data_IF_418215697395
#
_entry.id   IF_418215697395
#
_cell.length_a   1.000
_cell.length_b   1.000
_cell.length_c   1.000
_cell.angle_alpha   90.00
_cell.angle_beta   90.00
_cell.angle_gamma   90.00
#
_symmetry.space_group_name_H-M   'P 1'
#
loop_
_entity.id
_entity.type
_entity.pdbx_description
1 polymer ?
#
# COMPACT_ATOMS: atom_id res chain seq x y z
N UNK A 1 0.74 9.86 1.05
CA UNK A 1 -0.31 9.10 2.24
C UNK A 1 -1.78 9.43 2.04
N UNK A 2 -2.48 11.06 1.28
CA UNK A 2 -3.78 11.30 1.02
C UNK A 2 -4.16 10.31 0.29
N UNK A 3 -3.29 10.05 -0.89
CA UNK A 3 -4.19 8.79 -1.58
C UNK A 3 -4.85 7.51 -0.75
N UNK A 4 -3.71 7.09 0.09
CA UNK A 4 -3.88 5.86 0.81
C UNK A 4 -5.26 6.20 1.67
N UNK A 5 -5.51 7.55 1.79
CA UNK A 5 -6.25 7.92 3.16
C UNK A 5 -7.45 8.28 2.92
N UNK A 6 -7.58 8.86 1.38
CA UNK A 6 -8.64 9.79 1.34
C UNK A 6 -9.25 9.02 0.19
N UNK A 7 -8.86 8.23 -0.83
CA UNK A 7 -8.88 7.18 -2.32
C UNK A 7 -9.40 6.04 -1.81
N UNK A 8 -8.08 5.04 -1.93
CA UNK A 8 -7.92 3.65 -1.91
C UNK A 8 -8.95 2.99 -0.50
N UNK A 9 -8.06 3.38 0.26
CA UNK A 9 -8.63 3.21 1.45
C UNK A 9 -10.34 3.20 1.92
N UNK A 10 -10.92 4.42 1.78
CA UNK A 10 -12.56 4.36 2.06
C UNK A 10 -12.95 3.52 0.36
N UNK A 11 -12.41 3.69 -0.99
CA UNK A 11 -12.83 2.96 -1.30
C UNK A 11 -13.04 1.38 -1.72
N UNK A 12 -11.85 1.04 -1.21
CA UNK A 12 -11.49 -0.69 -0.99
C UNK A 12 -12.68 -1.15 0.39
N UNK A 13 -12.86 -0.39 1.62
CA UNK A 13 -13.73 -0.65 2.59
C UNK A 13 -14.59 -0.47 2.52
N UNK A 14 -14.99 1.07 2.19
CA UNK A 14 -16.86 2.01 2.77
C UNK A 14 -17.48 1.42 1.66
N UNK A 15 -17.05 1.39 -0.22
CA UNK A 15 -17.35 1.19 -1.09
C UNK A 15 -17.62 -0.54 -1.65
N UNK A 16 -17.05 -1.25 -0.58
CA UNK A 16 -16.85 -2.76 -0.73
C UNK A 16 -16.06 -3.12 -2.19
N UNK A 17 -14.94 -2.66 -2.75
CA UNK A 17 -14.33 -2.76 -3.67
C UNK A 17 -13.53 -3.90 -4.05
N UNK A 18 -12.72 -4.36 -2.71
CA UNK A 18 -11.59 -5.05 -2.66
C UNK A 18 -12.19 -6.30 -3.27
N UNK A 19 -13.31 -6.94 -3.11
CA UNK A 19 -13.64 -8.57 -3.88
C UNK A 19 -13.64 -7.91 -5.30
N UNK A 20 -13.35 -6.89 -5.81
CA UNK A 20 -13.43 -6.90 -7.23
C UNK A 20 -11.88 -6.48 -7.52
N UNK A 21 -10.89 -6.55 -7.02
CA UNK A 21 -9.65 -5.69 -7.27
C UNK A 21 -8.66 -7.18 -6.27
N UNK A 22 -7.45 -7.31 -7.34
CA UNK A 22 -6.31 -7.70 -7.04
C UNK A 22 -4.94 -6.58 -6.54
N UNK A 23 -4.91 -6.40 -5.20
CA UNK A 23 -4.74 -4.97 -4.62
C UNK A 23 -3.70 -5.61 -4.23
N UNK A 24 -2.11 -5.07 -4.53
CA UNK A 24 -1.35 -5.04 -4.27
C UNK A 24 -0.96 -4.00 -3.54
N UNK A 25 0.11 -4.20 -2.36
CA UNK A 25 0.60 -2.75 -1.69
C UNK A 25 2.15 -3.38 -1.72
N UNK A 26 3.19 -2.27 -2.15
CA UNK A 26 4.34 -2.25 -2.12
C UNK A 26 5.04 -0.94 -1.54
N UNK A 27 4.91 -1.26 -0.09
CA UNK A 27 5.52 -0.41 0.93
C UNK A 27 7.15 -0.22 0.68
N UNK A 28 8.07 0.42 -0.55
CA UNK A 28 8.96 0.80 -0.78
C UNK A 28 9.31 2.36 -1.20
N UNK A 29 8.56 3.03 -1.83
CA UNK A 29 8.40 3.99 -2.57
C UNK A 29 9.53 4.37 -3.54
N UNK A 30 10.31 5.17 -3.10
CA UNK A 30 11.38 5.67 -3.83
C UNK A 30 13.26 5.82 -2.59
N UNK A 31 12.72 4.58 -2.06
CA UNK A 31 13.89 4.21 -1.33
C UNK A 31 14.88 3.33 -2.49
N UNK A 32 16.07 3.37 -1.87
CA UNK A 32 16.98 2.66 -2.59
C UNK A 32 18.24 1.68 -1.95
N UNK A 33 19.11 0.90 -2.70
CA UNK A 33 20.15 0.49 -1.69
C UNK A 33 21.35 1.21 -1.91
N UNK A 34 22.09 1.81 -0.59
CA UNK A 34 23.42 1.90 -0.81
C UNK A 34 24.22 0.67 -1.05
N UNK A 35 25.69 1.55 -1.41
CA UNK A 35 26.87 1.23 -1.47
C UNK A 35 27.24 -0.29 -0.98
N UNK A 36 26.88 -0.25 0.56
CA UNK A 36 26.93 -1.75 1.06
C UNK A 36 25.58 -2.51 1.18
N UNK A 37 24.32 -2.39 0.24
CA UNK A 37 23.50 -3.16 0.28
C UNK A 37 22.14 -2.57 1.24
N UNK A 38 22.49 -1.76 1.85
CA UNK A 38 21.50 -1.66 2.90
C UNK A 38 20.31 -0.35 2.45
N UNK A 39 19.03 -0.58 2.33
CA UNK A 39 17.76 0.26 1.92
C UNK A 39 17.76 1.84 3.15
N UNK A 40 18.10 2.82 2.14
CA UNK A 40 18.05 4.10 2.23
C UNK A 40 16.78 4.84 1.82
N UNK A 41 16.03 5.45 3.01
CA UNK A 41 14.64 6.13 2.78
C UNK A 41 14.99 7.37 2.45
N UNK A 42 13.93 8.10 1.23
CA UNK A 42 13.93 9.64 1.19
C UNK A 42 14.07 10.66 2.16
N UNK A 43 13.27 9.98 3.47
CA UNK A 43 13.13 10.91 4.86
C UNK A 43 13.68 9.91 5.85
N UNK A 44 14.66 9.48 5.77
CA UNK A 44 15.32 9.07 6.56
C UNK A 44 14.89 7.31 7.61
N UNK A 45 15.42 7.05 8.18
CA UNK A 45 14.88 5.93 9.02
C UNK A 45 14.05 5.65 9.62
N UNK A 46 13.27 6.78 9.59
CA UNK A 46 12.19 6.28 10.39
C UNK A 46 10.85 6.01 9.30
N UNK A 47 10.76 6.41 8.04
CA UNK A 47 10.22 6.28 7.07
C UNK A 47 10.71 4.69 7.04
N UNK A 48 11.92 4.34 6.63
CA UNK A 48 11.76 3.16 6.42
C UNK A 48 11.99 2.05 7.60
N UNK A 49 11.63 2.53 8.97
CA UNK A 49 10.82 1.36 9.82
C UNK A 49 9.51 1.40 9.20
N UNK A 50 8.60 2.18 9.10
CA UNK A 50 7.32 2.12 8.46
C UNK A 50 6.37 1.80 7.85
N UNK A 51 7.83 1.50 6.45
CA UNK A 51 7.62 0.90 5.85
C UNK A 51 7.79 -0.76 6.07
N UNK A 52 8.64 -0.48 7.07
CA UNK A 52 9.09 -2.64 7.47
C UNK A 52 7.96 -2.91 8.36
N UNK A 53 7.05 -1.65 8.85
CA UNK A 53 6.21 -2.10 9.95
C UNK A 53 5.03 -2.70 8.45
N UNK A 54 4.53 -1.87 7.84
CA UNK A 54 3.76 -2.01 6.81
C UNK A 54 4.18 -3.44 5.85
N UNK A 55 5.34 -3.80 5.50
CA UNK A 55 5.63 -5.11 5.30
C UNK A 55 5.63 -6.22 5.59
N UNK A 56 5.81 -5.90 7.37
CA UNK A 56 4.96 -6.79 8.55
C UNK A 56 3.51 -7.37 7.88
N UNK A 57 3.19 -6.29 8.01
CA UNK A 57 1.18 -6.39 8.25
C UNK A 57 1.05 -7.59 7.03
N UNK A 58 2.08 -6.97 5.58
CA UNK A 58 1.25 -7.49 4.03
C UNK A 58 1.60 -9.01 4.11
N UNK A 59 2.87 -9.60 4.90
CA UNK A 59 3.10 -10.75 5.25
C UNK A 59 2.83 -11.89 6.22
N UNK A 60 1.96 -11.06 6.95
CA UNK A 60 1.22 -11.68 8.47
C UNK A 60 -0.60 -11.80 8.08
N UNK A 61 -1.19 -10.75 7.70
CA UNK A 61 -2.15 -10.59 7.51
C UNK A 61 -3.31 -10.46 5.91
N UNK A 62 -4.25 -10.76 6.12
CA UNK A 62 -4.87 -10.78 4.44
C UNK A 62 -5.26 -9.06 4.37
N UNK A 63 -5.37 -8.81 2.56
CA UNK A 63 -5.91 -7.87 2.51
C UNK A 63 -6.30 -7.06 3.20
N UNK A 64 -7.96 -7.38 3.46
CA UNK A 64 -8.67 -6.27 4.18
C UNK A 64 -7.94 -5.59 5.57
N UNK A 65 -7.51 -6.56 5.87
CA UNK A 65 -6.71 -6.05 7.27
C UNK A 65 -5.79 -5.36 7.44
N UNK A 66 -4.84 -5.92 5.75
CA UNK A 66 -4.02 -5.10 5.67
C UNK A 66 -3.80 -3.77 5.21
N UNK A 67 -5.29 -3.10 4.33
CA UNK A 67 -5.77 -2.03 4.14
C UNK A 67 -6.49 -1.40 5.26
N UNK A 68 -7.15 -1.63 5.99
CA UNK A 68 -7.20 -1.28 7.19
C UNK A 68 -5.96 -0.49 8.05
N UNK A 69 -5.14 -1.69 8.58
CA UNK A 69 -4.08 -1.05 9.27
C UNK A 69 -3.49 -0.50 8.78
N UNK A 70 -3.07 -0.77 7.27
CA UNK A 70 -2.39 0.66 6.77
C UNK A 70 -2.24 1.73 6.44
N UNK A 71 -3.97 1.85 6.04
CA UNK A 71 -4.73 3.18 5.26
C UNK A 71 -4.90 3.76 7.43
N UNK A 72 -4.67 3.51 8.21
CA UNK A 72 -5.05 4.05 9.96
C UNK A 72 -3.64 4.42 9.80
N UNK A 73 -3.12 3.91 9.86
CA UNK A 73 -1.03 4.14 10.12
C UNK A 73 -0.45 4.99 9.54
N UNK A 74 -0.93 5.47 8.01
CA UNK A 74 -1.04 6.05 7.17
C UNK A 74 -1.35 7.81 7.66
N UNK A 75 -2.13 7.75 8.53
CA UNK A 75 -3.08 9.12 8.92
C UNK A 75 -1.86 10.11 9.67
N UNK A 76 -0.67 9.85 10.23
CA UNK A 76 0.24 9.71 10.83
C UNK A 76 1.68 9.28 10.25
N UNK A 77 2.37 10.50 10.98
CA UNK A 77 4.02 10.21 10.23
C UNK A 77 4.86 9.09 11.66
N UNK A 78 4.21 8.92 12.15
CA UNK A 78 4.75 8.01 13.38
C UNK A 78 3.71 6.17 13.66
N UNK A 79 4.63 5.94 14.02
CA UNK A 79 4.29 4.57 14.16
C UNK A 79 2.88 4.06 14.74
N UNK A 80 1.89 3.75 14.16
CA UNK A 80 0.35 3.67 15.03
C UNK A 80 -0.52 2.22 15.39
N UNK A 81 0.80 1.69 15.03
CA UNK A 81 0.45 0.12 14.92
C UNK A 81 -0.98 -0.45 16.10
N UNK A 82 -0.30 0.11 17.39
CA UNK A 82 -1.39 -0.43 18.64
C UNK A 82 -2.65 0.02 18.44
N UNK A 83 -2.61 1.39 18.10
CA UNK A 83 -3.87 1.94 17.95
C UNK A 83 -5.24 1.73 17.15
N UNK A 84 -4.33 1.26 15.96
CA UNK A 84 -4.96 1.36 14.52
C UNK A 84 -5.39 -0.62 14.86
N UNK A 85 -4.77 -1.31 15.86
CA UNK A 85 -4.92 -3.17 15.77
C UNK A 85 -6.21 -2.58 16.50
N UNK A 86 -5.93 -1.74 17.65
CA UNK A 86 -6.96 -1.74 19.03
C UNK A 86 -8.54 -1.44 18.01
N UNK A 87 -8.39 0.19 17.48
CA UNK A 87 -9.31 0.40 16.85
C UNK A 87 -10.24 -1.03 15.58
N UNK A 88 -9.35 -1.84 14.72
CA UNK A 88 -10.29 -2.70 14.28
C UNK A 88 -10.25 -3.98 14.62
N UNK A 89 -9.59 -4.34 16.03
CA UNK A 89 -9.77 -5.38 16.98
C UNK A 89 -8.66 -6.66 16.14
N UNK A 90 -7.58 -6.53 15.69
CA UNK A 90 -6.80 -7.06 15.10
C UNK A 90 -5.95 -7.49 15.94
N UNK A 91 -5.37 -9.10 15.96
CA UNK A 91 -4.38 -9.20 16.89
C UNK A 91 -2.95 -8.90 16.04
N UNK A 92 -2.23 -7.97 16.36
CA UNK A 92 -0.81 -7.63 15.48
C UNK A 92 0.32 -8.18 15.58
N UNK A 93 0.47 -9.70 16.95
CA UNK A 93 1.48 -10.10 18.01
C UNK A 93 2.78 -10.85 17.18
N UNK A 94 2.02 -10.93 15.93
CA UNK A 94 2.80 -11.53 14.63
C UNK A 94 3.43 -10.53 14.07
N UNK A 95 2.99 -9.31 13.79
CA UNK A 95 3.75 -8.34 12.71
C UNK A 95 4.89 -7.93 13.64
N UNK A 96 4.43 -7.34 15.49
CA UNK A 96 5.21 -7.26 16.46
C UNK A 96 6.61 -7.99 16.41
N UNK A 97 6.48 -9.55 16.56
CA UNK A 97 7.41 -10.34 15.99
C UNK A 97 8.31 -10.50 15.01
N UNK A 98 7.50 -10.03 14.05
CA UNK A 98 8.46 -9.83 12.33
C UNK A 98 8.94 -8.52 12.16
N UNK A 99 8.52 -7.34 13.00
CA UNK A 99 9.39 -6.59 13.53
C UNK A 99 10.78 -6.59 14.45
N UNK A 100 10.59 -7.43 15.23
CA UNK A 100 11.23 -7.17 16.51
C UNK A 100 12.57 -8.28 15.72
N UNK A 101 12.44 -9.34 15.03
CA UNK A 101 13.23 -10.85 14.65
C UNK A 101 14.06 -10.73 13.46
N UNK A 102 13.54 -9.53 12.59
CA UNK A 102 14.29 -9.23 11.55
C UNK A 102 14.56 -7.62 11.31
N UNK A 103 15.45 -7.38 10.19
CA UNK A 103 16.06 -6.21 9.90
C UNK A 103 15.05 -5.17 8.82
N UNK A 104 15.39 -4.09 8.82
CA UNK A 104 14.57 -3.33 7.98
C UNK A 104 15.16 -3.72 6.06
N UNK A 105 16.32 -4.29 5.93
CA UNK A 105 16.54 -4.57 4.76
C UNK A 105 16.48 -5.73 4.59
N UNK A 106 15.79 -7.18 5.61
CA UNK A 106 15.48 -8.23 5.66
C UNK A 106 13.61 -8.44 5.00
N UNK A 107 13.27 -7.05 5.51
CA UNK A 107 11.91 -7.40 5.19
C UNK A 107 11.58 -6.35 4.05
N UNK A 108 12.03 -5.94 3.41
CA UNK A 108 12.11 -4.44 2.32
C UNK A 108 12.81 -5.19 1.10
N UNK A 109 13.23 -5.85 1.33
CA UNK A 109 14.37 -6.63 -0.03
C UNK A 109 13.25 -7.24 -0.94
N UNK A 110 12.27 -7.16 -0.75
CA UNK A 110 11.50 -8.03 -1.79
C UNK A 110 10.45 -7.22 -2.08
N UNK A 111 9.72 -6.10 -1.38
CA UNK A 111 9.51 -5.14 -1.78
C UNK A 111 10.14 -4.21 -2.50
N UNK A 112 11.65 -4.04 -2.62
CA UNK A 112 12.69 -3.44 -3.69
C UNK A 112 12.30 -4.13 -4.83
N UNK A 113 12.34 -5.21 -4.76
CA UNK A 113 12.69 -6.47 -6.25
C UNK A 113 11.13 -5.79 -7.34
N UNK A 114 10.03 -6.08 -6.50
CA UNK A 114 8.40 -5.32 -6.85
C UNK A 114 8.27 -3.91 -7.21
N UNK A 115 9.26 -3.10 -6.71
CA UNK A 115 9.35 -1.89 -7.15
C UNK A 115 9.80 -1.98 -8.28
N UNK A 116 11.11 -2.01 -8.00
CA UNK A 116 12.06 -2.19 -9.60
C UNK A 116 11.09 -3.14 -10.85
N UNK A 117 10.26 -3.47 -10.22
CA UNK A 117 9.21 -4.48 -11.93
C UNK A 117 8.41 -3.31 -12.55
N UNK A 118 8.06 -2.24 -12.05
CA UNK A 118 7.43 -0.63 -12.32
C UNK A 118 8.30 0.35 -12.31
N UNK A 119 8.90 0.98 -13.42
CA UNK A 119 9.41 2.16 -13.42
C UNK A 119 8.23 3.64 -13.41
N UNK A 120 8.09 4.08 -11.91
CA UNK A 120 7.72 5.17 -11.26
C UNK A 120 8.11 6.50 -11.45
N UNK A 121 7.79 7.83 -11.42
CA UNK A 121 8.67 8.74 -11.69
C UNK A 121 8.16 9.73 -10.26
N UNK A 122 7.21 9.20 -9.44
CA UNK A 122 7.68 9.38 -7.80
C UNK A 122 6.06 9.01 -7.20
N UNK A 123 5.98 9.09 -6.32
CA UNK A 123 5.07 8.29 -5.01
C UNK A 123 3.85 9.39 -4.61
N UNK A 124 2.76 9.23 -4.22
CA UNK A 124 2.63 7.60 -4.78
C UNK A 124 2.52 6.98 -5.74
N UNK A 125 2.83 5.82 -6.19
CA UNK A 125 2.65 5.33 -7.87
C UNK A 125 1.85 4.46 -7.76
N UNK A 126 0.53 4.48 -8.74
CA UNK A 126 -0.69 3.41 -8.96
C UNK A 126 0.12 3.30 -10.25
N UNK A 127 0.01 1.48 -10.44
CA UNK A 127 0.49 1.23 -11.24
C UNK A 127 -1.14 0.21 -11.87
N UNK A 128 -1.48 -0.38 -13.07
CA UNK A 128 -2.61 -0.94 -13.31
C UNK A 128 -2.12 -2.26 -14.10
N UNK A 129 -2.00 -3.52 -13.69
CA UNK A 129 -1.43 -4.84 -14.65
C UNK A 129 0.04 -4.81 -14.74
N UNK A 130 0.79 -4.17 -13.45
CA UNK A 130 1.95 -3.53 -13.41
C UNK A 130 2.71 -2.90 -14.67
N UNK A 131 1.78 -1.75 -15.11
CA UNK A 131 2.27 -0.71 -16.06
C UNK A 131 1.67 0.40 -15.26
N UNK A 132 2.79 1.20 -15.66
CA UNK A 132 2.55 2.42 -14.92
C UNK A 132 2.56 3.81 -15.97
N UNK A 133 1.56 4.03 -15.82
CA UNK A 133 1.26 5.16 -17.23
C UNK A 133 0.85 6.87 -16.39
N UNK A 134 1.78 7.62 -16.83
CA UNK A 134 1.55 9.06 -16.21
C UNK A 134 0.26 9.71 -16.01
N UNK A 135 -0.21 9.52 -17.29
CA UNK A 135 -1.68 9.87 -17.36
C UNK A 135 -2.77 9.10 -16.61
N UNK A 136 -2.94 7.83 -16.70
CA UNK A 136 -3.63 6.87 -16.32
C UNK A 136 -3.27 7.51 -14.41
N UNK A 137 -2.36 7.29 -14.07
CA UNK A 137 -1.85 7.47 -12.70
C UNK A 137 -2.62 8.89 -12.24
N UNK A 138 -2.27 10.15 -12.86
CA UNK A 138 -2.89 11.29 -12.92
C UNK A 138 -4.51 10.82 -12.65
N UNK A 139 -5.44 10.35 -13.45
CA UNK A 139 -6.79 10.13 -13.08
C UNK A 139 -6.79 9.22 -12.38
N UNK A 140 -6.04 8.42 -11.75
CA UNK A 140 -6.13 7.38 -10.51
C UNK A 140 -6.02 8.44 -9.18
N UNK A 141 -4.99 9.13 -9.41
CA UNK A 141 -4.90 9.98 -8.09
C UNK A 141 -5.92 11.31 -7.80
N UNK A 142 -6.55 11.76 -8.63
CA UNK A 142 -7.57 12.89 -8.72
C UNK A 142 -8.97 12.32 -9.13
N UNK A 143 -9.28 11.36 -9.47
CA UNK A 143 -10.52 10.70 -9.78
C UNK A 143 -10.87 8.87 -9.32
N UNK A 144 -10.72 8.59 -8.30
CA UNK A 144 -10.10 6.68 -8.25
C UNK A 144 -10.97 6.66 -8.53
N UNK A 145 -12.49 7.02 -7.80
CA UNK A 145 -13.71 5.86 -7.96
C UNK A 145 -14.00 5.79 -9.33
N UNK A 146 -14.12 6.85 -10.21
CA UNK A 146 -14.77 7.08 -11.42
C UNK A 146 -13.99 6.22 -12.26
N UNK A 147 -12.26 6.53 -12.32
CA UNK A 147 -11.74 5.64 -12.84
C UNK A 147 -11.86 4.01 -12.68
N UNK A 148 -11.45 3.37 -11.34
CA UNK A 148 -11.95 2.63 -11.10
C UNK A 148 -13.42 1.64 -11.92
N UNK A 149 -14.56 2.31 -11.62
CA UNK A 149 -15.51 1.63 -12.09
C UNK A 149 -15.59 1.54 -13.64
N UNK A 150 -15.02 2.91 -14.58
CA UNK A 150 -15.18 3.10 -15.53
C UNK A 150 -13.93 1.57 -16.16
N UNK A 151 -12.77 1.80 -15.44
CA UNK A 151 -12.05 0.30 -15.89
C UNK A 151 -12.26 -0.98 -15.64
N UNK A 152 -12.89 -0.92 -14.47
CA UNK A 152 -13.73 -2.68 -14.38
C UNK A 152 -14.80 -2.74 -15.25
N UNK A 153 -15.96 -1.62 -15.82
CA UNK A 153 -16.37 -2.08 -16.55
C UNK A 153 -16.58 -1.97 -17.93
N UNK A 154 -15.05 -1.61 -18.48
CA UNK A 154 -14.40 -1.71 -20.05
C UNK A 154 -13.90 -3.12 -20.01
N UNK A 155 -12.99 -3.71 -18.97
CA UNK A 155 -12.47 -5.08 -18.71
C UNK A 155 -13.34 -6.11 -18.47
N UNK A 156 -14.23 -5.53 -17.61
CA UNK A 156 -14.87 -7.20 -17.41
C UNK A 156 -16.41 -7.20 -17.84
N UNK A 157 -16.96 -5.71 -18.67
CA UNK A 157 -18.19 -5.70 -19.55
C UNK A 157 -19.22 -6.01 -18.59
N UNK A 158 -19.07 -5.54 -17.09
CA UNK A 158 -19.80 -5.17 -15.92
C UNK A 158 -20.02 -4.58 -15.46
N UNK A 159 -21.13 -3.60 -15.19
CA UNK A 159 -20.92 -2.30 -14.32
C UNK A 159 -21.46 -3.02 -12.55
N UNK A 160 -20.67 -2.42 -12.03
CA UNK A 160 -20.82 -3.29 -10.55
C UNK A 160 -21.64 -1.92 -10.33
N UNK A 161 -22.46 -2.22 -8.91
CA UNK A 161 -23.95 -1.71 -7.82
C UNK A 161 -23.28 -0.81 -7.03
N UNK A 162 -22.03 -1.03 -6.69
CA UNK A 162 -21.21 -0.25 -5.89
C UNK A 162 -20.25 0.75 -6.55
N UNK A 163 -20.34 0.77 -8.35
CA UNK A 163 -20.13 2.20 -9.27
C UNK A 163 -21.08 3.15 -9.38
N UNK A 164 -22.56 3.13 -9.07
CA UNK A 164 -23.61 3.70 -8.91
C UNK A 164 -23.75 4.82 -8.27
#
# INVERSE_FOLDING_TARGET
MEFVTTHLGPSMMVKDRLPFTDLELIPYGNAKLDDDGNVVCQHGEEECDLNAWHGCILQHHNITESVELIACMMRGKKNRLDTCAEHYRIDVSDVKNCRKSRSVNDILAEYGKETALVNHEGVPAVAVDYVYNVNEQNDLLNHFDSVFCARYETMYHIKLANCM
#
